data_IF_496257367778
#
_entry.id   IF_496257367778
#
_cell.length_a   1.000
_cell.length_b   1.000
_cell.length_c   1.000
_cell.angle_alpha   90.00
_cell.angle_beta   90.00
_cell.angle_gamma   90.00
#
_symmetry.space_group_name_H-M   'P 1'
#
loop_
_entity.id
_entity.type
_entity.pdbx_description
1 polymer ?
#
# COMPACT_ATOMS: atom_id res chain seq x y z
N UNK A 1 -27.28 -33.13 12.97
CA UNK A 1 -26.55 -33.14 12.24
C UNK A 1 -26.23 -31.55 11.49
N UNK A 2 -27.39 -32.31 10.09
CA UNK A 2 -27.17 -31.17 8.58
C UNK A 2 -27.26 -30.00 9.46
N UNK A 3 -27.67 -29.46 10.72
CA UNK A 3 -28.62 -28.22 10.79
C UNK A 3 -27.06 -27.44 11.67
N UNK A 4 -25.97 -28.33 11.84
CA UNK A 4 -24.64 -27.43 12.43
C UNK A 4 -23.54 -27.17 11.56
N UNK A 5 -23.67 -28.52 10.99
CA UNK A 5 -23.09 -28.59 9.38
C UNK A 5 -23.24 -26.80 8.63
N UNK A 6 -24.49 -26.89 8.34
CA UNK A 6 -25.22 -25.43 6.84
C UNK A 6 -24.68 -24.68 8.61
N UNK A 7 -25.21 -24.16 9.56
CA UNK A 7 -25.15 -22.80 9.95
C UNK A 7 -24.08 -22.14 10.52
N UNK A 8 -22.88 -22.41 10.89
CA UNK A 8 -21.67 -22.18 10.97
C UNK A 8 -20.70 -21.51 10.01
N UNK A 9 -20.28 -22.56 9.16
CA UNK A 9 -18.97 -22.48 8.40
C UNK A 9 -19.33 -22.61 6.82
N UNK A 10 -20.47 -23.02 6.78
CA UNK A 10 -21.06 -23.72 5.23
C UNK A 10 -20.24 -24.70 4.34
N UNK A 11 -19.63 -25.59 5.46
CA UNK A 11 -18.38 -26.30 4.75
C UNK A 11 -17.58 -26.06 4.11
N UNK A 12 -16.87 -24.71 4.51
CA UNK A 12 -15.77 -23.93 3.85
C UNK A 12 -14.42 -24.55 4.44
N UNK A 13 -13.71 -25.73 3.98
CA UNK A 13 -12.84 -25.93 3.80
C UNK A 13 -11.42 -25.12 4.39
N UNK A 14 -10.62 -25.45 5.22
CA UNK A 14 -9.59 -24.50 4.92
C UNK A 14 -9.16 -23.01 5.56
N UNK A 15 -10.32 -22.87 6.80
CA UNK A 15 -10.06 -21.43 7.86
C UNK A 15 -8.78 -22.44 8.12
N UNK A 16 -7.96 -20.63 8.52
CA UNK A 16 -7.26 -20.87 9.66
C UNK A 16 -7.13 -19.69 10.63
N UNK A 17 -6.70 -20.10 11.62
CA UNK A 17 -6.72 -19.49 12.99
C UNK A 17 -5.83 -17.94 12.70
N UNK A 18 -5.94 -17.13 13.01
CA UNK A 18 -5.48 -15.98 12.52
C UNK A 18 -5.00 -14.99 13.86
N UNK A 19 -6.15 -14.89 14.72
CA UNK A 19 -6.34 -14.35 16.58
C UNK A 19 -7.50 -14.83 16.93
N UNK A 20 -7.15 -15.24 18.76
CA UNK A 20 -8.01 -15.33 18.83
C UNK A 20 -8.05 -14.20 20.73
N UNK A 21 -8.95 -14.13 20.99
CA UNK A 21 -8.58 -12.75 21.68
C UNK A 21 -10.17 -13.25 22.96
N UNK A 22 -9.51 -13.77 24.21
CA UNK A 22 -10.26 -14.53 25.65
C UNK A 22 -10.65 -12.61 26.39
N UNK A 23 -12.29 -12.31 26.28
CA UNK A 23 -12.59 -11.24 26.62
C UNK A 23 -13.66 -11.13 27.64
N UNK A 24 -14.12 -10.57 28.24
CA UNK A 24 -15.45 -10.64 29.27
C UNK A 24 -16.61 -10.35 28.11
N UNK A 25 -17.72 -10.83 28.44
CA UNK A 25 -19.13 -9.65 27.80
C UNK A 25 -19.17 -10.04 26.41
N UNK A 26 -18.45 -11.72 26.24
CA UNK A 26 -18.16 -12.28 24.68
C UNK A 26 -19.26 -11.75 23.90
N UNK A 27 -20.45 -12.22 24.46
CA UNK A 27 -21.63 -12.32 23.69
C UNK A 27 -22.00 -11.06 23.56
N UNK A 28 -22.01 -9.94 24.15
CA UNK A 28 -22.00 -8.81 23.95
C UNK A 28 -21.23 -8.10 22.82
N UNK A 29 -20.33 -8.47 22.60
CA UNK A 29 -19.34 -8.00 21.84
C UNK A 29 -19.54 -9.07 20.44
N UNK A 30 -19.72 -10.25 20.61
CA UNK A 30 -20.46 -10.89 19.04
C UNK A 30 -21.01 -10.33 18.96
N UNK A 31 -22.61 -10.09 19.44
CA UNK A 31 -23.64 -9.71 18.71
C UNK A 31 -23.79 -7.90 18.11
N UNK A 32 -22.78 -7.22 19.22
CA UNK A 32 -22.46 -6.08 18.48
C UNK A 32 -21.27 -6.19 16.45
N UNK A 33 -20.34 -7.32 16.49
CA UNK A 33 -19.82 -7.64 15.74
C UNK A 33 -20.59 -7.90 13.93
N UNK A 34 -21.78 -8.79 15.00
CA UNK A 34 -22.56 -9.17 14.03
C UNK A 34 -23.61 -7.93 13.26
N UNK A 35 -23.88 -6.96 14.39
CA UNK A 35 -24.22 -5.75 13.94
C UNK A 35 -23.55 -5.05 12.77
N UNK A 36 -22.61 -4.66 13.44
CA UNK A 36 -21.20 -3.83 12.67
C UNK A 36 -20.91 -4.65 11.05
N UNK A 37 -20.92 -5.58 11.28
CA UNK A 37 -20.60 -6.67 9.70
C UNK A 37 -21.65 -7.17 9.26
N UNK A 38 -22.78 -6.73 9.78
CA UNK A 38 -24.34 -7.27 8.92
C UNK A 38 -23.93 -7.08 7.85
N UNK A 39 -23.38 -6.06 6.93
CA UNK A 39 -23.48 -5.76 5.55
C UNK A 39 -22.47 -6.42 4.88
N UNK A 40 -21.67 -7.02 5.07
CA UNK A 40 -20.47 -8.46 4.97
C UNK A 40 -20.73 -9.69 5.04
N UNK A 41 -21.91 -9.91 5.35
CA UNK A 41 -22.24 -11.88 6.19
C UNK A 41 -22.81 -12.42 5.16
N UNK A 42 -22.13 -13.50 4.91
CA UNK A 42 -22.62 -14.31 3.95
C UNK A 42 -23.18 -15.40 3.99
N UNK A 43 -24.47 -14.71 3.52
CA UNK A 43 -26.35 -15.36 3.52
C UNK A 43 -26.33 -15.06 4.98
N UNK A 44 -26.71 -16.75 5.80
CA UNK A 44 -27.06 -16.71 7.01
C UNK A 44 -26.26 -17.56 8.17
N UNK A 45 -24.76 -17.11 7.45
CA UNK A 45 -23.93 -18.33 8.02
C UNK A 45 -23.22 -17.19 9.20
N UNK A 46 -22.04 -17.75 9.73
CA UNK A 46 -21.08 -17.13 10.88
C UNK A 46 -19.90 -16.55 10.05
N UNK A 47 -19.67 -16.03 8.72
CA UNK A 47 -18.57 -15.51 8.21
C UNK A 47 -18.82 -14.16 7.49
N UNK A 48 -18.01 -14.03 7.58
CA UNK A 48 -17.48 -12.25 7.15
C UNK A 48 -17.06 -12.00 6.03
N UNK A 49 -17.04 -10.99 5.01
CA UNK A 49 -16.37 -10.87 4.08
C UNK A 49 -15.56 -9.34 4.53
N UNK A 50 -14.80 -9.60 4.98
CA UNK A 50 -14.07 -8.63 5.23
C UNK A 50 -12.11 -7.98 5.61
N UNK A 51 -11.99 -7.56 5.41
CA UNK A 51 -10.46 -7.01 5.44
C UNK A 51 -9.76 -7.50 7.03
N UNK A 52 -8.66 -8.44 6.48
CA UNK A 52 -8.14 -9.15 7.80
C UNK A 52 -7.47 -8.66 8.94
N UNK A 53 -6.47 -7.58 8.36
CA UNK A 53 -5.96 -6.52 9.03
C UNK A 53 -6.69 -5.63 9.62
N UNK A 54 -7.76 -5.44 8.82
CA UNK A 54 -9.18 -4.57 10.31
C UNK A 54 -9.60 -5.58 11.20
N UNK A 55 -10.26 -6.85 10.94
CA UNK A 55 -9.92 -7.37 11.96
C UNK A 55 -9.45 -7.41 13.23
N UNK A 56 -7.94 -7.69 12.46
CA UNK A 56 -7.19 -8.08 13.65
C UNK A 56 -6.79 -6.85 14.73
N UNK A 57 -6.74 -5.69 14.08
CA UNK A 57 -6.87 -4.75 15.15
C UNK A 57 -8.36 -4.23 15.85
N UNK A 58 -9.31 -4.67 15.08
CA UNK A 58 -10.41 -4.29 16.15
C UNK A 58 -10.61 -5.26 17.24
N UNK A 59 -9.99 -6.68 16.93
CA UNK A 59 -9.49 -7.52 18.15
C UNK A 59 -8.94 -7.22 19.19
N UNK A 60 -8.16 -6.51 18.61
CA UNK A 60 -6.53 -6.00 19.45
C UNK A 60 -6.97 -4.67 20.19
N UNK A 61 -7.94 -4.31 19.66
CA UNK A 61 -8.28 -3.25 20.44
C UNK A 61 -9.30 -3.59 21.34
N UNK A 62 -10.34 -4.48 21.25
CA UNK A 62 -10.63 -5.31 22.75
C UNK A 62 -10.07 -5.26 23.75
N UNK A 63 -8.56 -5.16 23.88
CA UNK A 63 -8.11 -5.13 25.16
C UNK A 63 -8.32 -6.66 26.11
N UNK A 64 -8.72 -7.19 25.49
CA UNK A 64 -8.58 -8.81 25.78
C UNK A 64 -6.88 -9.65 26.42
N UNK A 65 -7.00 -10.45 26.71
CA UNK A 65 -6.07 -11.72 26.61
C UNK A 65 -5.70 -12.18 25.63
N UNK A 66 -5.03 -12.40 24.33
CA UNK A 66 -4.63 -13.08 23.37
C UNK A 66 -4.21 -14.64 23.78
N UNK A 67 -5.27 -15.35 23.38
CA UNK A 67 -4.94 -16.91 23.66
C UNK A 67 -4.12 -17.58 22.61
N UNK A 68 -4.52 -16.62 21.43
CA UNK A 68 -3.81 -17.36 20.01
C UNK A 68 -3.24 -16.09 19.11
N UNK A 69 -1.70 -16.48 18.61
CA UNK A 69 -1.45 -16.98 19.15
C UNK A 69 -0.47 -17.19 20.49
N UNK A 70 -0.01 -18.37 20.49
CA UNK A 70 0.67 -18.32 22.06
C UNK A 70 2.05 -17.48 22.65
N UNK A 71 2.09 -16.97 23.01
CA UNK A 71 2.99 -15.98 23.30
C UNK A 71 3.45 -14.77 22.95
N UNK A 72 2.41 -13.97 22.22
CA UNK A 72 2.49 -12.59 21.67
C UNK A 72 1.76 -11.58 22.56
N UNK A 73 1.74 -10.38 22.64
CA UNK A 73 1.62 -9.55 23.81
C UNK A 73 0.66 -8.70 22.67
N UNK A 74 -0.40 -8.59 23.23
CA UNK A 74 -1.68 -7.47 22.67
C UNK A 74 -1.32 -6.37 21.99
N UNK A 75 -0.06 -5.45 22.64
CA UNK A 75 -0.13 -4.13 21.75
C UNK A 75 1.40 -4.54 20.86
N UNK A 76 2.22 -5.70 20.81
CA UNK A 76 3.14 -5.79 19.75
C UNK A 76 2.42 -6.39 18.93
N UNK A 77 1.20 -7.07 19.04
CA UNK A 77 0.51 -7.58 17.74
C UNK A 77 -0.24 -6.43 17.06
N UNK A 78 -0.76 -5.09 17.86
CA UNK A 78 -1.99 -4.32 17.40
C UNK A 78 -0.75 -3.37 16.52
N UNK A 79 0.55 -2.69 17.35
CA UNK A 79 1.45 -1.97 16.57
C UNK A 79 1.90 -2.89 15.47
N UNK A 80 2.39 -4.47 15.58
CA UNK A 80 2.36 -4.94 13.94
C UNK A 80 1.42 -4.48 12.69
N UNK A 81 0.68 -4.81 13.85
CA UNK A 81 -0.80 -4.88 12.04
C UNK A 81 -1.14 -3.31 12.07
N UNK A 82 -0.56 -2.51 12.71
CA UNK A 82 -1.22 -0.98 12.17
C UNK A 82 0.64 -0.45 11.04
N UNK A 83 1.77 -1.24 11.16
CA UNK A 83 2.84 -0.85 10.63
C UNK A 83 2.34 -1.44 9.28
N UNK A 84 1.44 -2.66 9.50
CA UNK A 84 1.71 -3.95 8.13
C UNK A 84 0.24 -2.62 7.00
N UNK A 85 -0.28 -2.33 7.89
CA UNK A 85 -1.32 -1.40 6.72
C UNK A 85 -0.52 -0.35 6.39
N UNK A 86 0.05 0.66 7.70
CA UNK A 86 0.90 1.48 6.97
C UNK A 86 1.98 1.22 5.61
N UNK A 87 2.28 0.22 5.62
CA UNK A 87 3.11 -0.45 4.44
C UNK A 87 2.20 -1.00 3.30
N UNK A 88 0.86 -1.09 3.29
CA UNK A 88 -0.24 -1.77 1.89
C UNK A 88 -0.45 -0.68 1.81
N UNK A 89 -1.33 0.53 2.52
CA UNK A 89 -1.78 1.96 1.84
C UNK A 89 -0.62 2.18 1.57
N UNK A 90 0.57 2.43 1.75
CA UNK A 90 1.69 2.92 0.98
C UNK A 90 2.38 1.58 0.25
N UNK A 91 1.21 1.23 -0.37
CA UNK A 91 2.07 0.77 -2.18
C UNK A 91 1.32 1.73 -3.04
N UNK A 92 0.24 1.79 -2.85
CA UNK A 92 -1.03 3.15 -3.57
C UNK A 92 0.00 4.67 -3.30
N UNK A 93 0.07 4.74 -1.75
CA UNK A 93 0.66 6.30 -1.72
C UNK A 93 1.98 5.81 -1.75
N UNK A 94 2.86 5.43 -2.15
CA UNK A 94 4.54 5.14 -2.67
C UNK A 94 4.84 5.41 -3.92
N UNK A 95 3.54 4.73 -4.80
CA UNK A 95 3.52 5.63 -6.31
C UNK A 95 3.36 6.66 -6.70
N UNK A 96 2.44 7.19 -5.74
CA UNK A 96 1.66 8.80 -5.95
C UNK A 96 2.96 9.98 -4.95
N UNK A 97 3.13 9.39 -4.23
CA UNK A 97 4.08 10.13 -3.23
C UNK A 97 5.55 10.30 -4.30
N UNK A 98 5.95 9.25 -5.24
CA UNK A 98 6.97 9.63 -6.07
C UNK A 98 6.28 10.40 -6.90
N UNK A 99 5.29 10.33 -7.61
CA UNK A 99 4.78 11.06 -8.98
C UNK A 99 4.87 12.77 -8.57
N UNK A 100 4.22 12.84 -7.08
CA UNK A 100 4.17 14.17 -6.65
C UNK A 100 5.49 14.51 -6.20
N UNK A 101 6.57 13.66 -5.49
CA UNK A 101 7.64 14.27 -5.63
C UNK A 101 8.57 15.03 -6.83
N UNK A 102 8.22 14.08 -7.69
CA UNK A 102 8.55 14.00 -9.29
C UNK A 102 8.31 15.71 -10.11
N UNK A 103 6.59 15.93 -9.79
CA UNK A 103 6.15 16.51 -10.99
C UNK A 103 6.78 18.15 -9.49
N UNK A 104 6.67 18.23 -8.64
CA UNK A 104 7.07 19.54 -7.20
C UNK A 104 8.58 19.62 -8.03
N UNK A 105 9.56 18.51 -7.78
CA UNK A 105 10.65 19.06 -8.05
C UNK A 105 10.72 19.33 -9.67
N UNK A 106 10.47 19.03 -10.40
CA UNK A 106 10.64 19.58 -11.86
C UNK A 106 9.99 20.93 -11.98
N UNK A 107 8.69 21.29 -11.21
CA UNK A 107 7.89 22.76 -11.16
C UNK A 107 8.94 23.65 -10.46
N UNK A 108 9.86 23.42 -9.32
CA UNK A 108 10.94 23.94 -8.31
C UNK A 108 12.12 23.94 -10.20
N UNK A 109 12.58 22.94 -10.52
CA UNK A 109 13.57 22.76 -11.35
C UNK A 109 13.78 21.85 -12.54
N UNK A 110 13.08 23.16 -13.55
CA UNK A 110 12.32 22.39 -14.67
C UNK A 110 13.54 21.94 -15.78
N UNK A 111 14.93 22.11 -15.75
CA UNK A 111 15.66 21.55 -16.04
C UNK A 111 16.27 20.10 -15.85
N UNK A 112 16.15 19.97 -14.91
CA UNK A 112 16.49 18.63 -13.89
C UNK A 112 16.49 17.22 -14.78
N UNK A 113 15.05 17.36 -14.59
CA UNK A 113 14.74 16.19 -15.62
C UNK A 113 15.12 16.23 -17.28
N UNK A 114 14.86 17.25 -17.96
CA UNK A 114 15.15 17.36 -19.44
C UNK A 114 16.53 17.12 -19.34
N UNK A 115 17.54 17.66 -18.51
CA UNK A 115 19.03 17.38 -18.62
C UNK A 115 19.15 15.82 -18.37
N UNK A 116 18.42 15.03 -17.50
CA UNK A 116 18.41 13.71 -17.57
C UNK A 116 18.46 12.96 -18.99
N UNK A 117 17.44 13.68 -20.03
CA UNK A 117 16.76 13.34 -20.77
C UNK A 117 17.53 13.91 -22.01
N UNK A 118 18.96 14.68 -22.12
CA UNK A 118 19.14 15.35 -23.10
C UNK A 118 19.42 14.67 -24.51
N UNK A 119 20.56 13.72 -24.70
CA UNK A 119 20.76 13.03 -26.01
C UNK A 119 20.45 11.62 -25.77
N UNK A 120 19.28 11.24 -25.16
CA UNK A 120 18.65 9.73 -24.72
C UNK A 120 17.23 9.99 -24.87
N UNK A 121 16.84 8.94 -25.69
CA UNK A 121 14.90 8.43 -25.61
C UNK A 121 14.56 8.10 -24.35
N UNK A 122 15.30 7.38 -23.46
CA UNK A 122 15.08 7.11 -22.16
C UNK A 122 16.45 7.59 -20.99
N UNK A 123 15.78 7.78 -19.68
CA UNK A 123 16.79 7.99 -18.72
C UNK A 123 16.46 6.85 -18.07
N UNK A 124 17.57 5.47 -17.59
CA UNK A 124 17.72 4.08 -17.12
C UNK A 124 18.59 5.17 -15.42
N UNK A 125 17.39 5.49 -14.27
CA UNK A 125 18.62 5.32 -12.47
C UNK A 125 19.22 4.31 -12.82
N UNK A 126 20.22 4.47 -12.01
CA UNK A 126 21.31 3.63 -10.90
C UNK A 126 20.93 2.29 -10.54
N UNK A 127 19.93 3.15 -9.54
CA UNK A 127 19.56 2.04 -8.49
C UNK A 127 18.08 1.38 -8.37
N UNK A 128 17.23 2.26 -9.05
CA UNK A 128 16.05 1.66 -9.37
C UNK A 128 15.72 1.38 -10.87
N UNK A 129 14.97 0.67 -11.05
CA UNK A 129 13.65 0.16 -12.50
C UNK A 129 13.02 1.44 -13.09
N UNK A 130 12.73 2.91 -12.51
CA UNK A 130 11.85 3.66 -12.77
C UNK A 130 12.45 4.37 -13.73
N UNK A 131 11.89 4.37 -14.82
CA UNK A 131 12.61 5.48 -16.00
C UNK A 131 12.18 6.27 -16.61
N UNK A 132 12.80 7.47 -16.99
CA UNK A 132 11.98 8.42 -17.91
C UNK A 132 12.41 8.23 -19.08
N UNK A 133 11.18 8.79 -19.94
CA UNK A 133 11.08 8.85 -21.52
C UNK A 133 10.80 10.04 -22.02
N UNK A 134 10.88 10.17 -23.37
CA UNK A 134 10.65 11.31 -23.76
C UNK A 134 9.01 11.32 -24.23
N UNK A 135 8.45 10.32 -24.56
CA UNK A 135 7.83 9.63 -25.16
C UNK A 135 6.44 8.74 -23.98
N UNK A 136 5.66 8.45 -24.49
CA UNK A 136 4.71 7.72 -24.10
C UNK A 136 4.99 6.14 -23.85
N UNK A 137 5.49 5.76 -22.60
CA UNK A 137 6.05 3.94 -23.05
C UNK A 137 4.70 3.34 -23.05
N UNK A 138 4.52 2.33 -24.36
CA UNK A 138 3.18 1.38 -24.18
C UNK A 138 3.62 -0.08 -24.11
N UNK A 139 3.03 -0.76 -23.19
CA UNK A 139 3.05 -2.66 -23.39
C UNK A 139 2.19 -2.86 -24.37
N UNK A 140 3.20 -4.32 -24.54
CA UNK A 140 3.07 -4.80 -25.51
C UNK A 140 1.11 -5.31 -25.97
N UNK A 141 -0.02 -5.11 -24.93
CA UNK A 141 -1.03 -5.17 -24.80
C UNK A 141 -1.79 -3.43 -25.27
N UNK A 142 -0.77 -2.40 -25.43
CA UNK A 142 -1.02 -1.13 -25.82
C UNK A 142 -1.56 -0.55 -24.49
N UNK A 143 -1.47 -0.91 -23.64
CA UNK A 143 -1.66 -0.23 -22.26
C UNK A 143 -0.66 0.64 -22.07
N UNK A 144 -0.42 2.12 -21.43
CA UNK A 144 0.46 3.08 -21.61
C UNK A 144 1.03 2.57 -19.95
N UNK A 145 2.12 2.58 -19.75
CA UNK A 145 2.82 2.19 -18.72
C UNK A 145 3.55 3.09 -17.71
N UNK A 146 3.88 4.65 -18.68
CA UNK A 146 4.10 5.47 -18.12
C UNK A 146 3.07 7.13 -17.38
N UNK A 147 3.52 7.80 -16.73
CA UNK A 147 2.55 8.83 -16.36
C UNK A 147 3.21 10.12 -17.12
N UNK A 148 2.54 11.30 -17.24
CA UNK A 148 3.11 12.42 -17.85
C UNK A 148 3.55 13.15 -16.77
N UNK A 149 4.34 13.47 -16.96
CA UNK A 149 4.56 14.87 -15.78
C UNK A 149 4.96 15.89 -16.03
N UNK A 150 5.49 16.09 -17.67
CA UNK A 150 5.37 17.66 -18.33
C UNK A 150 5.39 17.11 -20.08
N UNK A 151 5.25 18.30 -20.53
CA UNK A 151 5.87 17.59 -22.26
C UNK A 151 7.34 17.17 -22.70
N UNK A 152 7.08 16.49 -23.14
CA UNK A 152 8.60 15.39 -23.58
C UNK A 152 9.02 15.01 -22.06
N UNK A 153 8.36 14.57 -21.22
CA UNK A 153 9.23 14.17 -19.70
C UNK A 153 7.16 13.13 -19.51
N UNK A 154 7.87 11.36 -19.71
CA UNK A 154 7.25 10.81 -18.66
C UNK A 154 7.99 9.66 -18.00
N UNK A 155 6.69 9.09 -17.35
CA UNK A 155 7.68 8.28 -16.35
C UNK A 155 7.24 7.17 -16.18
N UNK A 156 7.77 5.69 -16.49
CA UNK A 156 7.65 4.42 -16.06
C UNK A 156 7.66 4.37 -14.79
N UNK A 157 6.67 3.65 -14.09
CA UNK A 157 6.45 3.30 -12.41
C UNK A 157 6.26 1.95 -12.52
N UNK A 158 6.43 1.17 -11.78
CA UNK A 158 6.37 -0.27 -11.25
C UNK A 158 5.90 -0.31 -9.99
N UNK A 159 5.02 -1.14 -9.57
CA UNK A 159 4.36 -1.54 -8.52
C UNK A 159 5.13 -1.96 -7.28
N UNK A 160 6.61 -2.53 -7.79
CA UNK A 160 7.60 -3.04 -6.64
C UNK A 160 7.76 -1.77 -5.64
N UNK A 161 7.87 -1.81 -4.17
CA UNK A 161 7.52 -1.16 -3.26
C UNK A 161 9.21 -0.83 -2.99
N UNK A 162 10.44 -1.72 -3.30
CA UNK A 162 11.47 -2.00 -3.06
C UNK A 162 12.32 -0.83 -4.52
N UNK A 163 11.73 -0.41 -5.91
CA UNK A 163 12.01 -0.21 -6.52
C UNK A 163 11.61 1.41 -6.41
N UNK A 164 10.45 1.48 -5.94
CA UNK A 164 9.95 2.97 -5.79
C UNK A 164 10.46 3.60 -4.47
N UNK A 165 10.60 3.15 -3.13
CA UNK A 165 11.76 3.50 -2.21
C UNK A 165 12.76 4.03 -2.83
N UNK A 166 13.86 3.04 -3.87
CA UNK A 166 14.82 3.74 -4.55
C UNK A 166 15.02 4.57 -5.64
N UNK A 167 13.89 4.95 -6.37
CA UNK A 167 13.46 5.81 -7.14
C UNK A 167 13.43 6.45 -6.43
N UNK A 168 12.18 7.25 -5.26
CA UNK A 168 12.32 8.10 -4.39
C UNK A 168 13.23 9.00 -4.12
N UNK A 169 14.57 8.12 -3.13
CA UNK A 169 15.71 8.41 -2.63
C UNK A 169 16.70 9.04 -3.45
N UNK A 170 16.48 8.35 -5.08
CA UNK A 170 17.47 9.25 -6.07
C UNK A 170 16.84 10.11 -6.48
N UNK A 171 15.61 10.57 -6.43
CA UNK A 171 15.19 11.63 -7.04
C UNK A 171 15.12 12.72 -5.89
N UNK A 172 14.97 12.57 -4.98
CA UNK A 172 15.38 13.40 -3.78
C UNK A 172 16.85 14.29 -3.53
N UNK A 173 17.86 13.01 -3.82
CA UNK A 173 18.98 13.05 -3.98
C UNK A 173 19.23 14.27 -5.38
N UNK A 174 18.73 14.11 -6.44
CA UNK A 174 18.98 14.71 -7.81
C UNK A 174 18.03 16.07 -7.64
N UNK A 175 16.97 16.48 -7.17
CA UNK A 175 16.45 17.47 -6.84
C UNK A 175 17.22 18.20 -5.88
N UNK A 176 17.85 17.97 -4.70
CA UNK A 176 18.62 18.80 -3.58
C UNK A 176 20.00 18.89 -4.02
N UNK A 177 20.60 18.24 -4.84
CA UNK A 177 21.84 18.63 -5.70
C UNK A 177 21.57 19.93 -6.74
N UNK A 178 20.33 19.90 -7.41
CA UNK A 178 20.16 20.99 -8.14
C UNK A 178 19.86 22.49 -7.14
N UNK A 179 19.12 22.10 -6.34
CA UNK A 179 19.11 23.13 -5.04
C UNK A 179 20.33 23.63 -4.30
N UNK A 180 21.53 23.01 -4.15
CA UNK A 180 22.68 23.04 -3.87
C UNK A 180 23.75 23.78 -4.95
N UNK A 181 23.57 23.26 -6.32
CA UNK A 181 23.78 24.25 -7.52
C UNK A 181 23.30 25.25 -7.38
N UNK A 182 22.45 25.87 -6.73
CA UNK A 182 21.50 27.24 -7.55
C UNK A 182 21.03 27.05 -8.79
N UNK A 183 20.47 26.38 -9.54
CA UNK A 183 19.73 25.84 -10.36
C UNK A 183 18.24 26.44 -10.56
N UNK A 184 18.15 28.25 -10.50
CA UNK A 184 17.32 28.92 -10.38
C UNK A 184 15.89 28.44 -10.64
N UNK A 185 15.07 28.73 -9.83
CA UNK A 185 13.37 28.50 -10.92
C UNK A 185 13.31 29.56 -11.94
N UNK A 186 12.78 29.47 -12.59
CA UNK A 186 11.81 30.66 -14.10
C UNK A 186 11.42 31.79 -13.08
N UNK A 187 12.06 32.55 -13.56
CA UNK A 187 11.46 33.94 -12.97
C UNK A 187 10.04 34.10 -13.97
#
# INVERSE_FOLDING_TARGET
>A
MRHLENNGYANVAGLERILAVKTDNYKEKENLLHEIFSKSRIGDTELFAVDENLVKRLFLSLRGEIVFPKNETAESEFEKSVHERRQEGNAGSGRKQLLDLVRRGHREYPYALPRLLADAASYKPKKSKIRLFKEAYFGKSGTRLTDEIADGIHIYTCFSRADLEKAYSEYLELFKSESDAGGRKPR
#
